data_IF_696401023974
#
_entry.id   IF_696401023974
#
_cell.length_a   1.000
_cell.length_b   1.000
_cell.length_c   1.000
_cell.angle_alpha   90.00
_cell.angle_beta   90.00
_cell.angle_gamma   90.00
#
_symmetry.space_group_name_H-M   'P 1'
#
loop_
_entity.id
_entity.type
_entity.pdbx_description
1 polymer ?
#
# COMPACT_ATOMS: atom_id res chain seq x y z
N UNK A 1 -3.16 4.72 -27.32
CA UNK A 1 -3.16 3.24 -26.40
C UNK A 1 -3.55 4.57 -25.29
N UNK A 2 -4.39 4.27 -24.22
CA UNK A 2 -4.72 4.79 -23.02
C UNK A 2 -3.79 3.81 -21.69
N UNK A 3 -2.57 4.85 -21.83
CA UNK A 3 -1.57 4.12 -20.59
C UNK A 3 -2.39 3.99 -19.69
N UNK A 4 -2.72 2.77 -18.65
CA UNK A 4 -3.59 2.17 -18.15
C UNK A 4 -2.40 3.24 -16.34
N UNK A 5 -3.38 3.81 -15.65
CA UNK A 5 -2.78 4.65 -14.16
C UNK A 5 -2.22 3.22 -13.71
N UNK A 6 -0.81 3.82 -13.03
CA UNK A 6 -0.08 2.46 -12.52
C UNK A 6 -0.92 2.50 -10.92
N UNK A 7 -0.99 1.36 -10.55
CA UNK A 7 -1.77 0.76 -9.37
C UNK A 7 -1.09 0.40 -7.97
N UNK A 8 -1.25 1.04 -7.07
CA UNK A 8 0.14 0.51 -6.50
C UNK A 8 -0.66 0.36 -5.24
N UNK A 9 -0.30 -0.76 -4.49
CA UNK A 9 -1.37 -1.28 -3.26
C UNK A 9 -0.09 -0.77 -2.02
N UNK A 10 -0.45 0.14 -1.18
CA UNK A 10 0.28 0.49 0.22
C UNK A 10 0.15 0.44 1.51
N UNK A 11 0.86 -0.54 1.67
CA UNK A 11 0.06 -1.54 3.03
C UNK A 11 1.24 -2.09 4.69
N UNK A 12 0.57 -2.19 5.74
CA UNK A 12 1.15 -1.96 6.78
C UNK A 12 0.77 -3.02 7.57
N UNK A 13 2.09 -3.80 7.29
CA UNK A 13 1.73 -5.41 8.60
C UNK A 13 1.67 -5.18 9.33
N UNK A 14 1.64 -6.29 10.21
CA UNK A 14 1.28 -6.30 11.73
C UNK A 14 0.81 -5.40 12.60
N UNK A 15 1.26 -5.28 14.43
CA UNK A 15 0.56 -4.70 15.03
C UNK A 15 1.31 -2.85 14.63
N UNK A 16 1.67 -2.56 13.62
CA UNK A 16 2.70 -1.17 13.62
C UNK A 16 1.40 -0.36 13.48
N UNK A 17 1.32 0.48 14.45
CA UNK A 17 0.47 1.46 14.47
C UNK A 17 0.99 2.69 13.79
N UNK A 18 1.72 2.94 13.34
CA UNK A 18 2.65 4.10 12.73
C UNK A 18 2.07 4.20 11.19
N UNK A 19 0.85 4.76 11.35
CA UNK A 19 0.36 5.08 9.96
C UNK A 19 0.32 6.39 8.66
N UNK A 20 1.31 7.58 9.47
CA UNK A 20 1.39 9.26 9.38
C UNK A 20 2.03 8.45 8.17
N UNK A 21 3.31 8.25 8.05
CA UNK A 21 4.08 7.99 6.85
C UNK A 21 3.49 7.45 5.64
N UNK A 22 2.82 6.32 5.79
CA UNK A 22 2.43 5.51 5.20
C UNK A 22 1.04 6.41 4.08
N UNK A 23 0.60 7.07 4.88
CA UNK A 23 -0.61 8.06 4.25
C UNK A 23 -0.06 9.18 3.55
N UNK A 24 1.31 9.78 4.12
CA UNK A 24 1.88 10.68 3.18
C UNK A 24 2.86 10.14 1.75
N UNK A 25 3.14 8.73 1.87
CA UNK A 25 3.19 8.78 0.63
C UNK A 25 2.34 7.95 -0.57
N UNK A 26 1.23 7.53 0.09
CA UNK A 26 -0.28 7.27 -0.06
C UNK A 26 -0.24 8.59 -0.67
N UNK A 27 -0.43 9.61 -0.16
CA UNK A 27 -1.55 11.01 -0.68
C UNK A 27 -0.47 11.17 -1.86
N UNK A 28 1.02 11.65 -2.07
CA UNK A 28 1.78 11.57 -2.92
C UNK A 28 1.78 10.67 -4.00
N UNK A 29 1.62 9.64 -4.17
CA UNK A 29 1.56 8.91 -5.47
C UNK A 29 -0.01 9.20 -5.95
N UNK A 30 -1.28 9.12 -5.07
CA UNK A 30 -2.21 9.82 -5.82
C UNK A 30 -2.22 11.39 -6.34
N UNK A 31 -1.74 12.23 -5.89
CA UNK A 31 -1.58 13.53 -6.49
C UNK A 31 -0.36 13.46 -7.52
N UNK A 32 0.11 12.90 -7.62
CA UNK A 32 1.17 11.64 -9.07
C UNK A 32 0.28 11.58 -10.10
N UNK A 33 -1.11 11.01 -9.76
CA UNK A 33 -1.89 10.32 -11.06
C UNK A 33 -2.05 8.94 -10.35
N UNK A 34 -1.05 8.03 -9.74
CA UNK A 34 -1.38 7.30 -9.61
C UNK A 34 -2.62 6.86 -9.00
N UNK A 35 -3.20 5.20 -9.24
CA UNK A 35 -4.36 5.01 -8.54
C UNK A 35 -3.70 3.93 -7.32
N UNK A 36 -4.30 4.51 -6.44
CA UNK A 36 -3.98 3.69 -4.97
C UNK A 36 -4.99 3.19 -4.00
N UNK A 37 -4.44 2.16 -3.68
CA UNK A 37 -5.06 1.54 -2.85
C UNK A 37 -4.43 1.25 -1.24
N UNK A 38 -4.91 1.88 -0.33
CA UNK A 38 -4.82 1.59 1.05
C UNK A 38 -5.28 0.91 1.64
N UNK A 39 -4.52 -0.05 2.46
CA UNK A 39 -5.24 -1.78 3.45
C UNK A 39 -5.34 -1.06 4.86
N UNK A 40 -4.92 0.34 5.08
CA UNK A 40 -4.90 0.13 6.47
C UNK A 40 -3.46 0.13 7.28
N UNK A 41 -4.09 -0.23 8.80
CA UNK A 41 -2.78 -1.00 9.91
C UNK A 41 -3.51 -2.39 9.58
N UNK A 42 -2.35 -3.05 10.52
CA UNK A 42 -2.84 -4.53 11.50
C UNK A 42 -3.45 -5.33 10.42
N UNK A 43 -2.78 -5.53 8.74
CA UNK A 43 -2.94 -6.39 8.19
C UNK A 43 -2.15 -7.47 8.15
N UNK A 44 -2.19 -8.54 7.84
CA UNK A 44 -1.53 -9.96 7.51
C UNK A 44 -1.05 -10.01 6.41
N UNK A 45 0.20 -10.68 6.06
CA UNK A 45 1.13 -10.83 4.89
C UNK A 45 0.33 -11.29 3.89
N UNK A 46 -0.51 -12.50 4.54
CA UNK A 46 -1.81 -13.32 3.33
C UNK A 46 -2.56 -12.28 2.64
N UNK A 47 -3.28 -11.25 3.63
CA UNK A 47 -4.29 -10.40 3.73
C UNK A 47 -3.65 -9.35 2.14
N UNK A 48 -2.66 -8.95 2.67
CA UNK A 48 -2.03 -7.73 1.55
C UNK A 48 -1.47 -8.70 0.36
N UNK A 49 -1.18 -9.55 0.29
CA UNK A 49 -1.13 -10.63 -0.80
C UNK A 49 -2.29 -11.16 -1.67
N UNK A 50 -3.67 -11.15 -1.22
CA UNK A 50 -4.36 -11.12 -1.18
C UNK A 50 -5.29 -10.10 -2.00
N UNK A 51 -4.82 -9.15 -1.20
CA UNK A 51 -5.45 -7.41 -1.80
C UNK A 51 -4.41 -6.84 -2.78
N UNK A 52 -3.21 -7.67 -2.90
CA UNK A 52 -2.84 -7.10 -4.00
C UNK A 52 -3.00 -8.17 -5.47
N UNK A 53 -3.67 -9.21 -5.31
CA UNK A 53 -4.46 -9.52 -6.41
C UNK A 53 -5.15 -9.34 -7.29
N UNK A 54 -6.57 -9.48 -5.84
CA UNK A 54 -7.98 -8.84 -5.76
C UNK A 54 -7.71 -7.58 -7.10
N UNK A 55 -7.14 -6.48 -6.45
CA UNK A 55 -6.98 -5.21 -7.14
C UNK A 55 -5.95 -5.55 -7.96
N UNK A 56 -5.39 -6.49 -8.82
CA UNK A 56 -4.32 -6.39 -9.93
C UNK A 56 -3.81 -5.16 -9.72
N UNK A 57 -3.00 -5.29 -8.89
CA UNK A 57 -1.85 -4.04 -8.72
C UNK A 57 -0.37 -4.14 -9.41
N UNK A 58 0.02 -3.31 -10.04
CA UNK A 58 1.42 -3.11 -10.39
C UNK A 58 2.61 -3.36 -9.28
N UNK A 59 2.17 -2.42 -8.14
CA UNK A 59 3.16 -2.21 -7.01
C UNK A 59 2.62 -2.20 -5.58
N UNK A 60 3.65 -3.49 -4.88
CA UNK A 60 3.20 -3.55 -3.55
C UNK A 60 4.28 -2.77 -2.62
N UNK A 61 3.53 -1.38 -1.89
CA UNK A 61 4.63 -0.86 -0.92
C UNK A 61 4.41 -0.78 0.43
N UNK A 62 5.18 -1.26 1.08
CA UNK A 62 5.02 -1.63 2.28
C UNK A 62 5.91 -1.09 3.42
N UNK A 63 4.96 -0.11 4.82
CA UNK A 63 5.48 0.67 5.66
C UNK A 63 5.63 -0.02 6.99
N UNK A 64 6.98 -0.25 7.72
CA UNK A 64 7.18 -0.62 8.38
C UNK A 64 7.97 -0.16 9.62
N UNK A 65 7.66 0.58 10.75
CA UNK A 65 8.57 1.36 11.79
C UNK A 65 7.67 0.24 13.15
N UNK A 66 8.48 -1.28 12.82
CA UNK A 66 8.78 -1.89 14.07
C UNK A 66 9.43 -2.63 13.85
N UNK A 67 10.59 -2.64 14.81
CA UNK A 67 12.27 -2.49 14.67
C UNK A 67 12.24 -4.14 14.82
N UNK A 68 11.35 -5.09 14.61
CA UNK A 68 11.35 -6.30 14.54
C UNK A 68 11.16 -6.88 12.86
N UNK A 69 12.11 -6.82 12.60
CA UNK A 69 12.02 -7.88 11.33
C UNK A 69 11.57 -8.86 11.69
#
# INVERSE_FOLDING_TARGET
MNASKIRVLVAKPGLDGHDRGAKVVARSLRDAGFEVIYTGIRQTPQMIAEAALQEDVDVVGLSILSGAH
#
